data_IF_409225614129
#
_entry.id   IF_409225614129
#
_cell.length_a   1.000
_cell.length_b   1.000
_cell.length_c   1.000
_cell.angle_alpha   90.00
_cell.angle_beta   90.00
_cell.angle_gamma   90.00
#
_symmetry.space_group_name_H-M   'P 1'
#
loop_
_entity.id
_entity.type
_entity.pdbx_description
1 polymer ?
#
# COMPACT_ATOMS: atom_id res chain seq x y z
N UNK A 1 57.20 -21.87 46.60
CA UNK A 1 57.45 -21.21 45.18
C UNK A 1 56.34 -21.89 44.21
N UNK A 2 55.67 -20.89 44.12
CA UNK A 2 54.47 -20.95 43.51
C UNK A 2 54.54 -21.04 41.51
N UNK A 3 53.97 -21.92 41.82
CA UNK A 3 53.45 -22.58 40.21
C UNK A 3 52.66 -21.60 39.69
N UNK A 4 52.85 -20.92 38.06
CA UNK A 4 51.96 -20.45 37.93
C UNK A 4 51.46 -21.36 36.43
N UNK A 5 50.04 -21.60 37.00
CA UNK A 5 49.30 -22.09 35.44
C UNK A 5 48.95 -20.77 34.29
N UNK A 6 49.80 -21.70 33.30
CA UNK A 6 49.65 -20.49 31.91
C UNK A 6 48.39 -21.24 30.85
N UNK A 7 46.76 -20.04 31.32
CA UNK A 7 46.10 -20.76 30.54
C UNK A 7 46.21 -20.05 29.34
N UNK A 8 46.51 -20.57 28.33
CA UNK A 8 46.67 -19.97 26.84
C UNK A 8 44.35 -20.37 26.41
N UNK A 9 44.09 -18.98 26.32
CA UNK A 9 42.75 -18.47 26.09
C UNK A 9 42.69 -18.08 24.92
N UNK A 10 42.42 -19.76 23.23
CA UNK A 10 42.16 -19.85 22.05
C UNK A 10 41.26 -18.37 21.59
N UNK A 11 41.78 -16.68 21.97
CA UNK A 11 40.59 -16.24 21.59
C UNK A 11 40.20 -16.17 19.84
N UNK A 12 39.00 -16.89 19.59
CA UNK A 12 38.40 -17.18 18.60
C UNK A 12 37.51 -15.68 17.85
N UNK A 13 38.77 -14.91 16.84
CA UNK A 13 37.99 -14.04 16.24
C UNK A 13 37.25 -14.37 14.99
N UNK A 14 35.83 -14.55 15.86
CA UNK A 14 34.84 -14.79 15.30
C UNK A 14 34.65 -13.43 13.74
N UNK A 15 35.12 -13.79 12.93
CA UNK A 15 35.14 -12.52 12.28
C UNK A 15 33.62 -11.91 11.83
N UNK A 16 33.36 -10.78 12.29
CA UNK A 16 33.05 -9.32 12.18
C UNK A 16 32.17 -9.86 11.18
N UNK A 17 31.26 -10.71 10.31
CA UNK A 17 30.55 -10.21 9.22
C UNK A 17 29.83 -8.74 9.45
N UNK A 18 30.47 -7.54 9.12
CA UNK A 18 29.58 -6.59 8.71
C UNK A 18 28.67 -6.83 8.30
N UNK A 19 27.56 -6.45 8.74
CA UNK A 19 25.63 -6.59 8.29
C UNK A 19 26.10 -5.31 7.69
N UNK A 20 26.04 -5.55 6.40
CA UNK A 20 25.86 -4.54 5.01
C UNK A 20 24.20 -4.72 5.71
N UNK A 21 23.84 -4.02 6.07
CA UNK A 21 22.35 -3.63 6.28
C UNK A 21 21.85 -3.79 4.52
N UNK A 22 21.80 -4.27 3.90
CA UNK A 22 22.19 -4.22 2.30
C UNK A 22 20.67 -3.44 2.25
N UNK A 23 20.34 -2.27 1.59
CA UNK A 23 19.38 -1.38 1.04
C UNK A 23 19.17 -2.10 -0.50
N UNK A 24 18.01 -2.99 -0.76
CA UNK A 24 17.57 -3.60 -2.09
C UNK A 24 17.35 -2.13 -3.04
N UNK A 25 18.40 -2.07 -3.74
CA UNK A 25 18.23 -0.99 -4.69
C UNK A 25 17.33 -0.93 -5.82
N UNK A 26 17.03 -2.29 -5.97
CA UNK A 26 16.09 -2.60 -7.12
C UNK A 26 14.59 -3.89 -6.59
N UNK A 27 13.75 -2.54 -5.59
CA UNK A 27 12.54 -3.61 -4.97
C UNK A 27 11.71 -4.08 -6.11
N UNK A 28 11.35 -4.81 -6.18
CA UNK A 28 10.11 -5.59 -7.07
C UNK A 28 8.64 -5.26 -6.02
N UNK A 29 7.53 -4.50 -6.28
CA UNK A 29 6.59 -4.71 -5.65
C UNK A 29 5.19 -5.20 -6.45
N UNK A 30 4.44 -5.62 -5.94
CA UNK A 30 2.92 -6.59 -6.37
C UNK A 30 1.71 -5.51 -6.58
N UNK A 31 1.15 -5.70 -7.25
CA UNK A 31 -0.23 -4.90 -6.95
C UNK A 31 -1.48 -5.97 -7.44
N UNK A 32 -2.06 -5.86 -6.09
CA UNK A 32 -3.63 -6.88 -6.40
C UNK A 32 -4.26 -6.45 -7.22
N UNK A 33 -4.25 -7.34 -8.33
CA UNK A 33 -5.86 -7.43 -9.24
C UNK A 33 -7.17 -7.74 -8.77
N UNK A 34 -8.11 -7.70 -9.21
CA UNK A 34 -9.51 -7.30 -8.54
C UNK A 34 -10.10 -7.93 -9.96
N UNK A 35 -11.45 -8.67 -9.64
CA UNK A 35 -11.88 -9.37 -10.49
C UNK A 35 -12.97 -7.82 -11.28
N UNK A 36 -13.24 -7.98 -12.12
CA UNK A 36 -14.50 -7.10 -13.23
C UNK A 36 -15.75 -7.67 -13.95
N UNK A 37 -16.74 -6.90 -13.88
CA UNK A 37 -17.77 -7.55 -14.46
C UNK A 37 -18.22 -7.10 -15.97
N UNK A 38 -17.06 -6.06 -16.52
CA UNK A 38 -16.50 -5.47 -17.90
C UNK A 38 -15.78 -5.94 -18.42
N UNK A 39 -15.05 -7.52 -18.21
CA UNK A 39 -13.90 -7.74 -19.16
C UNK A 39 -14.38 -8.16 -20.20
N UNK A 40 -13.67 -8.33 -21.26
CA UNK A 40 -13.89 -8.95 -22.46
C UNK A 40 -14.12 -10.55 -22.40
N UNK A 41 -14.75 -11.31 -23.47
CA UNK A 41 -14.71 -12.77 -23.34
C UNK A 41 -12.92 -13.39 -23.21
N UNK A 42 -12.97 -13.88 -22.31
CA UNK A 42 -11.99 -15.01 -21.59
C UNK A 42 -10.63 -13.87 -20.91
N UNK A 43 -11.34 -13.31 -19.74
CA UNK A 43 -10.79 -12.34 -18.94
C UNK A 43 -11.64 -12.46 -17.50
N UNK A 44 -10.65 -12.79 -16.60
CA UNK A 44 -11.59 -12.95 -15.11
C UNK A 44 -11.59 -11.84 -14.25
N UNK A 45 -9.54 -11.14 -14.58
CA UNK A 45 -9.54 -10.23 -13.62
C UNK A 45 -8.85 -8.68 -14.26
N UNK A 46 -8.54 -7.58 -13.69
CA UNK A 46 -8.09 -6.45 -14.06
C UNK A 46 -7.29 -5.63 -12.58
N UNK A 47 -6.25 -4.75 -13.36
CA UNK A 47 -5.46 -3.68 -12.85
C UNK A 47 -5.34 -2.10 -13.57
N UNK A 48 -5.08 -1.49 -12.72
CA UNK A 48 -4.89 -0.24 -13.93
C UNK A 48 -3.21 -0.23 -14.12
N UNK A 49 -2.61 -0.80 -13.33
CA UNK A 49 -1.39 -1.22 -13.25
C UNK A 49 -0.69 -2.02 -12.74
N UNK A 50 0.01 -2.97 -12.52
CA UNK A 50 1.18 -4.29 -12.21
C UNK A 50 0.96 -5.25 -11.18
N UNK A 51 1.99 -6.14 -10.65
CA UNK A 51 0.89 -7.68 -10.70
C UNK A 51 1.10 -8.21 -9.29
N UNK A 52 -0.09 -8.78 -8.79
CA UNK A 52 -0.32 -10.15 -7.62
C UNK A 52 -1.66 -10.44 -8.52
N UNK A 53 -1.56 -12.06 -8.91
CA UNK A 53 -3.30 -12.48 -9.38
C UNK A 53 -3.41 -12.80 -8.51
N UNK A 54 -5.48 -12.63 -8.54
CA UNK A 54 -6.09 -13.33 -7.38
C UNK A 54 -6.18 -15.06 -7.38
N UNK A 55 -7.39 -15.51 -6.59
CA UNK A 55 -7.39 -16.82 -6.55
C UNK A 55 -6.14 -17.64 -6.44
N UNK A 56 -5.04 -17.49 -6.35
CA UNK A 56 -3.87 -18.61 -5.81
C UNK A 56 -4.01 -19.13 -4.79
N UNK A 57 -3.55 -20.72 -5.02
CA UNK A 57 -3.19 -21.32 -3.75
C UNK A 57 -2.15 -21.02 -2.99
N UNK A 58 -2.53 -21.33 -1.58
CA UNK A 58 -1.56 -20.30 -0.58
C UNK A 58 0.02 -20.27 -0.81
N UNK A 59 0.18 -21.68 -1.26
CA UNK A 59 1.53 -22.23 -1.51
C UNK A 59 2.30 -20.98 -2.38
N UNK A 60 1.04 -20.88 -4.03
CA UNK A 60 1.72 -20.08 -5.17
C UNK A 60 1.89 -18.51 -4.45
N UNK A 61 1.16 -18.00 -3.34
CA UNK A 61 0.90 -16.68 -2.28
C UNK A 61 2.07 -16.84 -2.18
N UNK A 62 2.36 -17.79 -0.88
CA UNK A 62 3.88 -18.05 -0.11
C UNK A 62 4.87 -17.51 -1.25
N UNK A 63 4.71 -18.55 -1.81
CA UNK A 63 6.28 -18.18 -3.23
C UNK A 63 6.76 -16.71 -3.74
N UNK A 64 5.29 -16.17 -3.88
CA UNK A 64 5.38 -14.70 -4.56
C UNK A 64 5.75 -14.08 -3.83
N UNK A 65 5.13 -13.82 -2.01
CA UNK A 65 5.48 -13.11 -0.85
C UNK A 65 6.89 -12.96 -0.68
N UNK A 66 7.39 -13.93 -0.73
CA UNK A 66 8.87 -14.74 -0.35
C UNK A 66 9.56 -14.00 -1.99
N UNK A 67 9.05 -13.54 -2.98
CA UNK A 67 9.85 -12.82 -3.82
C UNK A 67 9.35 -11.40 -4.19
N UNK A 68 8.72 -11.02 -3.56
CA UNK A 68 7.73 -9.63 -3.41
C UNK A 68 8.97 -8.60 -2.51
N UNK A 69 8.96 -7.40 -2.46
CA UNK A 69 9.68 -6.61 -1.54
C UNK A 69 8.16 -5.83 -0.97
N UNK A 70 7.26 -5.91 -1.41
CA UNK A 70 6.29 -5.32 -1.18
C UNK A 70 4.66 -5.52 -1.65
N UNK A 71 3.27 -5.12 -1.14
CA UNK A 71 2.23 -5.33 -1.95
C UNK A 71 1.24 -3.13 -1.69
N UNK A 72 0.82 -3.73 -2.84
CA UNK A 72 -0.30 -2.57 -2.91
C UNK A 72 -1.21 -3.31 -3.32
N UNK A 73 -2.73 -3.30 -2.32
CA UNK A 73 -3.64 -3.35 -2.49
C UNK A 73 -4.64 -2.03 -3.09
N UNK A 74 -4.78 -1.99 -4.50
CA UNK A 74 -4.99 -0.72 -5.35
C UNK A 74 -6.93 -0.30 -4.94
N UNK A 75 -7.02 0.77 -4.82
CA UNK A 75 -8.79 0.99 -5.18
C UNK A 75 -9.55 -0.33 -6.06
N UNK A 76 -10.88 0.02 -6.29
CA UNK A 76 -11.56 -1.01 -6.83
C UNK A 76 -13.38 -0.66 -5.95
N UNK A 77 -13.82 -1.87 -6.62
CA UNK A 77 -14.92 -2.14 -6.54
C UNK A 77 -15.53 -3.35 -5.61
N UNK A 78 -14.60 -4.46 -5.47
CA UNK A 78 -15.16 -5.64 -5.39
C UNK A 78 -15.20 -5.85 -3.82
N UNK A 79 -15.90 -7.03 -3.41
CA UNK A 79 -16.54 -7.14 -1.84
C UNK A 79 -15.10 -7.62 -1.03
N UNK A 80 -15.35 -6.44 0.10
CA UNK A 80 -14.69 -6.75 0.69
C UNK A 80 -14.07 -7.98 2.01
N UNK A 81 -15.39 -9.28 1.41
CA UNK A 81 -15.02 -10.32 2.42
C UNK A 81 -15.58 -11.59 1.39
N UNK A 82 -16.09 -11.41 0.25
CA UNK A 82 -16.53 -12.29 -0.43
C UNK A 82 -15.99 -12.60 -1.81
N UNK A 83 -14.70 -11.82 -2.40
CA UNK A 83 -14.25 -11.42 -3.74
C UNK A 83 -12.95 -12.47 -3.18
N UNK A 84 -12.54 -12.60 -4.70
CA UNK A 84 -10.92 -12.82 -4.85
C UNK A 84 -9.73 -12.38 -4.26
N UNK A 85 -10.04 -10.46 -4.34
CA UNK A 85 -9.42 -9.47 -4.40
C UNK A 85 -9.35 -9.55 -2.52
N UNK A 86 -10.61 -9.66 -2.27
CA UNK A 86 -10.27 -9.79 -0.55
C UNK A 86 -10.16 -11.13 0.06
N UNK A 87 -10.11 -12.42 -0.45
CA UNK A 87 -9.14 -13.44 -0.01
C UNK A 87 -7.99 -13.86 -0.29
N UNK A 88 -7.07 -12.87 -1.35
CA UNK A 88 -5.54 -12.61 -1.53
C UNK A 88 -5.60 -11.62 -0.72
N UNK A 89 -5.68 -10.62 -0.59
CA UNK A 89 -5.51 -9.48 0.60
C UNK A 89 -5.45 -10.03 1.75
N UNK A 90 -6.58 -10.93 2.03
CA UNK A 90 -6.28 -12.00 3.54
C UNK A 90 -4.95 -12.60 4.01
N UNK A 91 -4.67 -13.62 3.03
CA UNK A 91 -3.60 -14.18 2.42
C UNK A 91 -2.06 -13.55 2.73
N UNK A 92 -1.85 -12.18 1.95
CA UNK A 92 -0.60 -11.56 1.81
C UNK A 92 -0.60 -10.83 3.09
N UNK A 93 -1.68 -10.15 3.78
CA UNK A 93 -1.90 -9.57 4.83
C UNK A 93 -1.59 -10.10 6.26
N UNK A 94 -1.29 -11.44 6.54
CA UNK A 94 -1.25 -12.12 7.14
C UNK A 94 0.32 -12.68 7.33
N UNK A 95 0.64 -13.24 6.09
CA UNK A 95 2.11 -13.28 5.30
C UNK A 95 2.78 -12.12 5.92
N UNK A 96 2.53 -10.76 5.45
CA UNK A 96 3.39 -9.51 6.05
C UNK A 96 3.26 -9.24 7.68
N UNK A 97 2.11 -9.37 8.06
CA UNK A 97 2.25 -9.55 9.67
C UNK A 97 2.79 -10.58 10.43
N UNK A 98 2.95 -11.80 10.07
CA UNK A 98 3.91 -12.82 10.27
C UNK A 98 5.52 -12.57 10.10
N UNK A 99 5.95 -11.92 8.85
CA UNK A 99 7.01 -11.54 8.25
C UNK A 99 7.48 -10.67 9.20
N UNK A 100 6.91 -9.36 9.45
CA UNK A 100 7.29 -8.26 10.39
C UNK A 100 7.37 -8.40 11.86
N UNK A 101 6.50 -9.39 12.24
CA UNK A 101 6.65 -9.70 13.49
C UNK A 101 7.80 -10.66 13.77
N UNK A 102 8.57 -11.38 12.88
CA UNK A 102 10.04 -12.29 12.76
C UNK A 102 11.27 -11.08 12.84
N UNK A 103 10.65 -9.95 12.54
CA UNK A 103 12.26 -8.87 12.07
C UNK A 103 12.07 -9.13 10.92
N UNK A 104 11.61 -10.18 9.30
CA UNK A 104 11.36 -9.79 8.26
C UNK A 104 10.44 -8.67 7.37
N UNK A 105 11.30 -7.67 7.08
CA UNK A 105 10.72 -6.77 6.98
C UNK A 105 9.52 -6.41 5.58
N UNK A 106 8.19 -6.16 5.77
CA UNK A 106 7.22 -6.37 4.39
C UNK A 106 6.42 -5.40 4.82
N UNK A 107 6.05 -4.29 3.67
CA UNK A 107 5.42 -3.12 3.46
C UNK A 107 4.18 -2.89 2.79
N UNK A 108 3.12 -2.81 3.11
CA UNK A 108 1.73 -3.20 2.22
C UNK A 108 1.29 -1.63 2.25
N UNK A 109 0.83 -0.91 0.86
CA UNK A 109 0.22 0.45 0.64
C UNK A 109 -1.47 -0.15 0.78
N UNK A 110 -2.35 0.53 1.12
CA UNK A 110 -4.01 0.17 0.76
C UNK A 110 -4.58 2.08 0.08
N UNK A 111 -4.88 1.85 -1.09
CA UNK A 111 -5.34 2.74 -1.65
C UNK A 111 -7.18 2.54 -1.66
N UNK A 112 -7.71 3.68 -1.18
CA UNK A 112 -8.86 3.72 -1.51
C UNK A 112 -10.06 2.43 -1.04
N UNK A 113 -10.55 1.37 -2.31
CA UNK A 113 -10.84 -0.10 -1.81
C UNK A 113 -9.89 -0.97 -0.73
N UNK A 114 -8.25 -0.83 -0.90
CA UNK A 114 -7.45 -1.22 -0.35
C UNK A 114 -7.23 -0.73 0.93
N UNK A 115 -7.86 0.36 1.72
CA UNK A 115 -7.69 1.35 2.91
C UNK A 115 -8.99 0.65 3.34
N UNK A 116 -9.73 0.62 2.92
CA UNK A 116 -11.21 -0.41 3.66
C UNK A 116 -10.97 -1.84 3.48
N UNK A 117 -10.51 -2.70 2.84
CA UNK A 117 -9.93 -3.60 3.21
C UNK A 117 -8.85 -3.89 4.28
N UNK A 118 -7.66 -2.99 4.45
CA UNK A 118 -7.08 -3.12 6.03
C UNK A 118 -7.82 -2.68 6.85
N UNK A 119 -8.58 -1.83 6.84
CA UNK A 119 -9.85 -1.73 8.14
C UNK A 119 -10.57 -2.61 8.39
N UNK A 120 -10.97 -3.18 7.67
CA UNK A 120 -11.26 -4.47 7.51
C UNK A 120 -10.57 -5.76 8.12
N UNK A 121 -9.55 -6.27 7.50
CA UNK A 121 -8.74 -7.29 7.92
C UNK A 121 -8.20 -7.12 9.86
N UNK A 122 -7.74 -5.86 10.00
CA UNK A 122 -7.57 -5.34 11.37
C UNK A 122 -8.37 -5.51 12.37
N UNK A 123 -9.58 -5.37 12.16
CA UNK A 123 -10.62 -4.97 12.92
C UNK A 123 -11.53 -6.38 12.92
N UNK A 124 -11.33 -6.90 11.57
CA UNK A 124 -12.41 -8.33 11.67
C UNK A 124 -14.17 -8.25 10.84
N UNK A 125 -14.26 -5.95 11.25
CA UNK A 125 -15.91 -6.00 11.11
C UNK A 125 -15.96 -5.22 10.04
N UNK A 126 -17.02 -4.73 9.65
CA UNK A 126 -17.12 -3.78 8.30
C UNK A 126 -17.95 -2.51 9.46
N UNK A 127 -16.66 -1.84 9.57
CA UNK A 127 -16.95 -0.40 9.98
C UNK A 127 -17.22 0.71 8.91
N UNK A 128 -17.70 0.28 7.87
CA UNK A 128 -17.79 1.64 6.75
C UNK A 128 -19.15 1.91 7.13
N UNK A 129 -19.16 3.40 6.56
CA UNK A 129 -19.98 4.41 6.62
C UNK A 129 -20.51 5.25 5.45
N UNK A 130 -21.58 5.76 5.16
CA UNK A 130 -21.67 6.34 3.92
C UNK A 130 -21.13 7.77 3.97
N UNK A 131 -20.51 8.04 2.82
CA UNK A 131 -19.77 9.67 2.42
C UNK A 131 -20.22 10.12 1.10
N UNK A 132 -20.39 11.19 0.83
CA UNK A 132 -20.55 12.10 0.02
C UNK A 132 -19.37 12.55 -0.74
N UNK A 133 -18.83 11.53 -1.24
CA UNK A 133 -17.37 11.61 -1.42
C UNK A 133 -16.92 11.06 -2.96
N UNK A 134 -17.99 10.55 -3.93
CA UNK A 134 -17.81 9.94 -5.38
C UNK A 134 -17.13 11.16 -6.42
N UNK A 135 -16.13 11.56 -6.35
CA UNK A 135 -15.18 12.48 -7.18
C UNK A 135 -15.27 13.94 -6.50
N UNK A 136 -14.45 14.11 -5.60
CA UNK A 136 -14.02 15.51 -4.76
C UNK A 136 -12.95 15.41 -4.68
N UNK A 137 -12.50 16.44 -4.86
CA UNK A 137 -10.93 16.66 -4.37
C UNK A 137 -10.71 17.60 -3.62
N UNK A 138 -9.89 17.76 -2.80
CA UNK A 138 -9.79 18.03 -1.20
C UNK A 138 -8.22 18.30 -0.47
N UNK A 139 -8.05 18.96 0.20
CA UNK A 139 -6.81 18.84 0.86
C UNK A 139 -6.54 17.51 1.85
N UNK A 140 -5.45 17.90 2.30
CA UNK A 140 -5.36 16.69 3.35
C UNK A 140 -5.24 17.24 4.68
N UNK A 141 -6.38 17.24 5.87
CA UNK A 141 -6.68 17.41 6.82
C UNK A 141 -5.33 17.02 7.95
N UNK A 142 -4.29 17.09 7.92
CA UNK A 142 -3.62 16.36 8.83
C UNK A 142 -3.97 16.09 10.36
N UNK A 143 -3.97 15.44 11.38
CA UNK A 143 -4.39 15.38 12.61
C UNK A 143 -2.93 15.83 14.24
N UNK A 144 -1.92 15.98 13.16
CA UNK A 144 -0.64 15.83 13.93
C UNK A 144 -0.01 16.84 13.01
N UNK A 145 1.77 17.01 13.78
CA UNK A 145 2.71 17.13 12.78
C UNK A 145 2.58 16.25 11.86
N UNK A 146 2.82 15.99 11.20
CA UNK A 146 2.94 15.00 9.80
C UNK A 146 4.43 14.98 9.60
N UNK A 147 5.48 15.86 9.97
CA UNK A 147 6.69 15.38 10.16
C UNK A 147 7.22 14.17 11.26
N UNK A 148 6.22 13.84 12.19
CA UNK A 148 6.35 13.12 13.10
C UNK A 148 6.11 11.44 12.63
N UNK A 149 5.10 11.86 11.48
CA UNK A 149 4.89 10.56 10.79
C UNK A 149 5.72 9.89 9.54
N UNK A 150 5.94 8.29 9.67
CA UNK A 150 6.60 7.61 8.82
C UNK A 150 6.58 8.22 7.10
N UNK A 151 5.21 8.00 7.02
CA UNK A 151 4.61 8.26 5.68
C UNK A 151 5.19 9.76 5.15
N UNK A 152 4.79 10.57 5.55
CA UNK A 152 4.62 12.22 5.40
C UNK A 152 6.10 12.60 6.48
N UNK A 153 7.30 11.84 6.66
CA UNK A 153 8.17 12.05 7.65
C UNK A 153 8.83 13.40 6.82
N UNK A 154 9.59 12.70 5.76
CA UNK A 154 10.69 12.83 4.38
C UNK A 154 9.45 14.05 3.39
N UNK A 155 8.42 14.57 3.51
CA UNK A 155 8.20 14.87 2.73
C UNK A 155 8.50 16.49 2.82
N UNK A 156 8.83 17.09 1.93
CA UNK A 156 9.02 18.72 1.90
C UNK A 156 8.64 19.91 3.06
N UNK A 157 8.58 20.48 3.53
CA UNK A 157 7.68 21.22 4.23
C UNK A 157 6.53 21.92 3.67
N UNK A 158 7.13 22.97 2.49
CA UNK A 158 6.31 23.54 1.23
C UNK A 158 5.22 22.45 0.67
N UNK A 159 5.59 21.11 0.77
CA UNK A 159 4.51 20.50 0.21
C UNK A 159 3.69 20.01 0.72
N UNK A 160 4.17 19.58 2.12
CA UNK A 160 3.05 19.83 3.89
C UNK A 160 2.28 20.59 4.06
N UNK A 161 2.51 21.90 3.45
CA UNK A 161 1.80 23.12 3.52
C UNK A 161 0.90 23.29 2.38
N UNK A 162 1.37 22.96 1.37
CA UNK A 162 0.38 22.73 0.02
C UNK A 162 -0.96 21.83 0.06
N UNK A 163 -0.48 20.87 0.58
CA UNK A 163 -1.10 19.34 0.72
C UNK A 163 -2.65 20.28 1.97
N UNK A 164 -2.02 20.99 3.03
CA UNK A 164 -2.89 21.11 3.61
C UNK A 164 -3.84 22.43 3.31
N UNK A 165 -3.16 22.99 2.62
CA UNK A 165 -4.09 24.07 1.75
C UNK A 165 -4.80 23.67 0.49
N UNK A 166 -4.27 22.91 -0.70
CA UNK A 166 -4.83 23.23 -2.03
C UNK A 166 -5.42 21.73 -1.94
N UNK A 167 -6.66 21.56 -2.56
CA UNK A 167 -6.88 20.35 -2.85
C UNK A 167 -6.28 19.65 -4.20
N UNK A 168 -5.70 18.61 -3.55
CA UNK A 168 -4.72 17.86 -3.83
C UNK A 168 -5.10 16.33 -3.92
N UNK A 169 -5.62 15.74 -3.35
CA UNK A 169 -6.31 14.32 -3.01
C UNK A 169 -7.46 14.23 -3.63
N UNK A 170 -7.76 13.50 -4.39
CA UNK A 170 -8.20 13.02 -5.16
C UNK A 170 -9.69 11.46 -4.68
N UNK A 171 -10.88 12.45 -3.94
CA UNK A 171 -11.73 11.14 -3.50
C UNK A 171 -12.95 10.52 -4.39
N UNK A 172 -12.93 9.02 -4.69
CA UNK A 172 -13.45 8.58 -5.10
C UNK A 172 -14.28 7.30 -5.01
N UNK A 173 -14.78 7.60 -3.50
CA UNK A 173 -15.23 6.68 -2.85
C UNK A 173 -16.76 6.38 -2.19
N UNK A 174 -17.31 5.60 -1.71
CA UNK A 174 -18.74 5.52 -1.08
C UNK A 174 -18.77 5.62 0.45
N UNK A 175 -17.72 4.93 0.39
CA UNK A 175 -18.07 4.72 2.07
C UNK A 175 -16.52 4.75 2.61
N UNK A 176 -16.93 5.44 3.58
CA UNK A 176 -15.65 5.85 4.92
C UNK A 176 -15.77 4.94 5.98
N UNK A 177 -14.57 5.09 7.25
CA UNK A 177 -14.05 4.70 8.45
C UNK A 177 -14.53 6.20 8.82
N UNK A 178 -15.87 6.19 9.48
CA UNK A 178 -15.97 7.35 10.65
C UNK A 178 -15.04 7.96 11.28
N UNK A 179 -14.32 8.71 11.96
CA UNK A 179 -13.16 9.11 12.89
C UNK A 179 -13.82 8.38 14.19
N UNK A 180 -15.40 8.96 14.52
CA UNK A 180 -15.38 8.06 15.46
C UNK A 180 -15.59 6.65 15.68
N UNK A 181 -16.23 6.03 14.47
CA UNK A 181 -15.95 4.62 14.64
C UNK A 181 -14.60 4.23 14.37
N UNK A 182 -13.52 4.60 13.99
CA UNK A 182 -12.65 4.53 14.20
C UNK A 182 -11.95 4.10 15.33
N UNK A 183 -12.14 5.54 16.12
CA UNK A 183 -11.76 5.83 17.37
C UNK A 183 -12.17 4.67 18.38
N UNK A 184 -13.44 4.15 18.22
CA UNK A 184 -14.27 3.69 18.90
C UNK A 184 -13.78 2.19 19.28
N UNK A 185 -13.32 1.86 17.85
CA UNK A 185 -12.88 0.38 17.62
C UNK A 185 -11.47 0.13 18.20
N UNK A 186 -11.14 -0.79 19.21
CA UNK A 186 -10.38 -0.88 20.13
C UNK A 186 -9.14 -1.67 18.95
N UNK A 187 -9.57 -2.33 18.12
CA UNK A 187 -8.47 -3.40 17.18
C UNK A 187 -8.00 -1.97 16.53
N UNK A 188 -8.88 -1.60 15.75
CA UNK A 188 -8.20 -0.09 14.96
C UNK A 188 -7.21 0.83 15.55
N UNK A 189 -7.31 1.21 16.66
CA UNK A 189 -7.16 2.52 17.40
C UNK A 189 -5.85 2.16 18.14
N UNK A 190 -5.64 0.88 18.05
CA UNK A 190 -4.06 0.24 18.83
C UNK A 190 -3.70 0.43 17.51
N UNK A 191 -3.92 -0.29 16.46
CA UNK A 191 -2.98 -0.64 15.29
C UNK A 191 -2.50 0.09 14.68
N UNK A 192 -3.50 1.22 14.57
CA UNK A 192 -3.38 2.29 13.42
C UNK A 192 -3.52 4.01 14.20
N UNK A 193 -2.30 4.63 13.63
CA UNK A 193 -2.06 6.05 14.04
C UNK A 193 -2.45 6.55 12.49
N UNK A 194 -4.03 7.58 13.27
CA UNK A 194 -4.54 8.49 11.76
C UNK A 194 -3.59 9.76 11.85
N UNK A 195 -3.11 9.91 10.91
CA UNK A 195 -2.71 10.95 9.98
C UNK A 195 -3.22 12.30 9.29
N UNK A 196 -4.45 11.91 8.66
CA UNK A 196 -5.15 12.73 8.27
C UNK A 196 -6.76 12.37 8.43
N UNK A 197 -7.51 13.18 8.18
CA UNK A 197 -9.15 13.33 7.94
C UNK A 197 -9.82 14.12 7.03
N UNK A 198 -10.82 13.77 6.81
CA UNK A 198 -11.71 14.96 5.76
C UNK A 198 -12.87 15.28 6.27
N UNK A 199 -14.02 15.97 5.46
CA UNK A 199 -15.06 15.76 5.86
C UNK A 199 -15.99 15.86 5.05
N UNK A 200 -17.17 14.85 4.52
CA UNK A 200 -17.91 15.02 3.68
C UNK A 200 -19.27 16.48 3.76
N UNK A 201 -18.99 16.99 5.26
CA UNK A 201 -19.79 17.99 5.07
C UNK A 201 -20.55 17.82 6.72
N UNK A 202 -20.85 16.72 6.89
CA UNK A 202 -22.14 15.56 7.75
C UNK A 202 -21.18 14.93 8.27
N UNK A 203 -20.01 14.37 8.45
CA UNK A 203 -18.93 13.05 8.97
C UNK A 203 -17.80 13.03 8.49
N UNK A 204 -17.09 13.47 9.78
CA UNK A 204 -15.38 13.00 9.65
C UNK A 204 -14.88 11.84 9.61
N UNK A 205 -13.82 11.60 8.33
CA UNK A 205 -13.72 10.43 8.35
C UNK A 205 -11.69 10.31 8.04
N UNK A 206 -11.11 9.35 8.66
CA UNK A 206 -10.15 8.78 8.07
C UNK A 206 -9.45 8.69 6.72
N UNK A 207 -8.71 9.73 6.29
CA UNK A 207 -8.21 9.57 5.09
C UNK A 207 -6.81 9.10 4.42
N UNK A 208 -5.78 9.04 5.66
CA UNK A 208 -4.74 8.36 5.60
C UNK A 208 -3.98 8.41 7.15
N UNK A 209 -3.71 6.71 7.36
CA UNK A 209 -3.07 5.74 8.65
C UNK A 209 -1.98 5.44 8.25
N UNK A 210 -1.49 5.05 9.14
CA UNK A 210 -0.18 4.08 9.22
C UNK A 210 -0.15 3.06 10.82
N UNK A 211 0.26 1.72 10.29
CA UNK A 211 0.34 0.86 11.59
C UNK A 211 1.53 1.61 12.82
N UNK A 212 1.30 1.31 14.14
CA UNK A 212 2.55 1.89 14.66
C UNK A 212 3.90 1.02 14.50
N UNK A 213 3.21 -0.47 14.73
CA UNK A 213 4.48 -1.49 14.28
C UNK A 213 4.74 -2.34 13.42
N UNK A 214 4.06 -2.03 12.38
CA UNK A 214 3.93 -2.25 11.15
C UNK A 214 3.93 -1.88 9.81
N UNK A 215 4.86 -2.06 9.09
CA UNK A 215 4.62 -1.51 8.21
C UNK A 215 3.90 -1.21 6.78
N UNK A 216 2.78 -0.97 7.60
CA UNK A 216 1.24 -1.19 6.51
C UNK A 216 0.72 0.11 6.74
N UNK A 217 0.47 0.65 5.75
CA UNK A 217 0.13 2.53 5.10
C UNK A 217 -1.14 2.07 4.68
N UNK A 218 -1.81 2.99 4.75
CA UNK A 218 -3.27 3.46 3.77
C UNK A 218 -3.38 4.86 3.73
N UNK A 219 -4.38 5.10 2.60
CA UNK A 219 -4.93 6.60 1.90
C UNK A 219 -6.28 5.74 1.30
N UNK A 220 -7.36 6.34 1.97
CA UNK A 220 -8.45 6.68 1.50
C UNK A 220 -8.51 7.07 -0.20
N UNK A 221 -7.68 8.37 -0.10
CA UNK A 221 -7.68 9.28 -1.80
C UNK A 221 -7.20 8.00 -2.53
N UNK A 222 -6.40 8.73 -3.49
CA UNK A 222 -5.87 8.33 -4.88
C UNK A 222 -4.73 9.08 -4.83
N UNK A 223 -4.13 8.91 -4.61
CA UNK A 223 -2.58 9.53 -4.92
C UNK A 223 -2.13 9.42 -6.31
N UNK A 224 -2.62 8.69 -7.11
CA UNK A 224 -2.09 7.85 -8.33
C UNK A 224 -2.92 8.56 -9.47
N UNK A 225 -3.57 9.01 -9.18
CA UNK A 225 -4.49 9.56 -10.34
C UNK A 225 -4.00 11.01 -10.67
N UNK A 226 -3.50 11.93 -9.79
CA UNK A 226 -3.22 13.17 -9.94
C UNK A 226 -2.01 13.26 -11.29
N UNK A 227 -1.70 11.98 -11.48
CA UNK A 227 -0.18 12.37 -12.38
C UNK A 227 -0.73 11.44 -13.41
N UNK A 228 -1.29 10.23 -13.89
CA UNK A 228 -1.76 9.32 -14.52
C UNK A 228 -3.40 9.02 -15.49
N UNK A 229 -4.03 9.87 -14.17
CA UNK A 229 -5.63 9.78 -15.46
C UNK A 229 -6.52 10.93 -15.68
N UNK A 230 -6.71 11.39 -16.64
CA UNK A 230 -7.55 12.85 -17.37
C UNK A 230 -8.74 12.51 -17.68
N UNK A 231 -9.00 10.96 -16.63
CA UNK A 231 -10.44 10.91 -17.58
C UNK A 231 -12.16 12.10 -16.68
N UNK A 232 -11.86 12.42 -16.00
CA UNK A 232 -12.35 13.45 -14.72
C UNK A 232 -12.06 14.82 -14.58
N UNK A 233 -12.79 15.49 -14.33
CA UNK A 233 -12.28 17.01 -14.34
C UNK A 233 -11.72 17.34 -13.01
N UNK A 234 -12.47 16.45 -11.84
CA UNK A 234 -12.23 16.98 -10.56
C UNK A 234 -11.37 16.12 -9.97
N UNK A 235 -10.26 15.55 -10.88
CA UNK A 235 -8.64 14.86 -10.87
C UNK A 235 -7.91 15.92 -10.75
N UNK A 236 -6.84 16.23 -9.29
CA UNK A 236 -6.13 17.44 -9.15
C UNK A 236 -5.13 17.09 -10.30
N UNK A 237 -4.39 18.16 -11.18
CA UNK A 237 -3.42 18.23 -12.27
C UNK A 237 -2.55 18.97 -11.69
N UNK A 238 -2.81 19.94 -10.31
CA UNK A 238 -1.74 20.87 -10.11
C UNK A 238 -0.36 20.87 -9.61
N UNK A 239 0.54 21.40 -9.98
CA UNK A 239 1.87 20.75 -9.73
C UNK A 239 2.76 20.56 -8.37
N UNK A 240 1.52 20.82 -7.44
CA UNK A 240 1.57 20.09 -5.96
C UNK A 240 0.93 19.05 -5.95
N UNK A 241 -0.40 18.65 -6.61
CA UNK A 241 -0.65 17.20 -6.67
C UNK A 241 0.27 16.71 -7.10
N UNK A 242 0.70 16.76 -8.81
CA UNK A 242 2.04 15.91 -9.27
C UNK A 242 2.71 15.46 -7.85
N UNK A 243 3.54 16.52 -7.65
CA UNK A 243 4.54 15.96 -6.61
C UNK A 243 4.11 15.45 -5.21
N UNK A 244 2.78 15.34 -4.77
CA UNK A 244 2.15 14.57 -4.05
C UNK A 244 1.84 12.63 -4.32
N UNK A 245 1.92 12.97 -5.55
CA UNK A 245 1.96 11.47 -6.14
C UNK A 245 3.14 10.87 -6.04
N UNK A 246 4.31 11.80 -6.78
CA UNK A 246 5.87 11.21 -6.31
C UNK A 246 6.18 10.73 -5.17
N UNK A 247 6.10 11.70 -4.34
CA UNK A 247 6.46 11.34 -2.57
C UNK A 247 6.08 10.67 -1.62
N UNK A 248 4.72 10.01 -2.11
CA UNK A 248 3.80 9.04 -1.72
C UNK A 248 4.84 8.03 -2.46
N UNK A 249 4.97 7.40 -3.72
CA UNK A 249 5.24 6.68 -4.43
C UNK A 249 6.79 6.04 -4.03
N UNK A 250 7.84 7.55 -3.73
CA UNK A 250 8.95 7.27 -3.01
C UNK A 250 9.02 6.85 -1.78
N UNK A 251 8.22 7.32 -1.02
CA UNK A 251 8.07 6.79 0.58
C UNK A 251 8.02 5.68 0.36
N UNK A 252 6.94 4.65 -0.31
CA UNK A 252 6.59 3.44 -0.10
C UNK A 252 7.39 2.56 -0.74
N UNK A 253 7.96 3.14 -2.07
CA UNK A 253 9.11 2.67 -2.77
C UNK A 253 10.48 2.34 -1.54
N UNK A 254 10.49 3.14 -1.14
CA UNK A 254 11.70 3.51 0.00
C UNK A 254 11.49 2.26 1.45
N UNK A 255 10.28 2.14 1.53
CA UNK A 255 10.08 1.09 2.61
C UNK A 255 9.98 -0.05 1.66
N UNK A 256 9.74 -0.40 0.65
CA UNK A 256 10.34 -1.95 -0.01
C UNK A 256 11.79 -2.37 -0.03
N UNK A 257 12.54 -1.11 -0.10
CA UNK A 257 13.78 -0.79 0.04
C UNK A 257 14.69 -1.61 0.61
N UNK A 258 13.77 -1.71 2.11
CA UNK A 258 14.23 -2.48 3.78
C UNK A 258 13.58 -4.06 3.54
N UNK A 259 13.02 -4.62 2.82
CA UNK A 259 12.89 -5.85 2.19
C UNK A 259 13.88 -6.59 1.26
N UNK A 260 14.22 -8.28 1.90
CA UNK A 260 15.54 -8.35 0.92
C UNK A 260 14.80 -9.52 0.47
N UNK A 261 13.37 -9.84 0.22
CA UNK A 261 13.16 -10.51 -0.55
C UNK A 261 13.86 -10.20 -2.05
N UNK A 262 14.13 -11.95 -3.06
CA UNK A 262 14.21 -11.87 -4.04
C UNK A 262 13.63 -13.10 -4.65
N UNK A 263 13.06 -12.97 -5.78
CA UNK A 263 12.92 -14.10 -6.82
C UNK A 263 14.31 -15.54 -6.86
N UNK A 264 13.98 -16.48 -6.90
CA UNK A 264 14.87 -17.32 -7.03
C UNK A 264 16.08 -17.42 -8.28
N UNK A 265 15.41 -17.00 -9.21
CA UNK A 265 16.54 -16.97 -10.36
C UNK A 265 15.27 -15.54 -11.36
N UNK A 266 16.56 -15.39 -12.29
CA UNK A 266 16.22 -14.02 -13.49
C UNK A 266 15.09 -14.57 -14.33
N UNK A 267 14.62 -16.01 -14.83
CA UNK A 267 13.66 -16.54 -15.38
C UNK A 267 12.44 -16.11 -14.94
N UNK A 268 11.95 -16.85 -13.50
CA UNK A 268 10.93 -16.34 -12.90
C UNK A 268 10.71 -15.18 -12.13
N UNK A 269 11.80 -14.51 -12.06
CA UNK A 269 11.39 -13.08 -12.36
C UNK A 269 10.89 -11.68 -13.41
N UNK A 270 11.55 -12.46 -14.67
CA UNK A 270 11.15 -11.67 -15.74
C UNK A 270 9.53 -12.63 -16.33
N UNK A 271 9.52 -13.98 -16.04
CA UNK A 271 8.11 -14.13 -16.23
C UNK A 271 6.90 -13.59 -14.73
N UNK A 272 7.19 -13.19 -13.71
CA UNK A 272 6.37 -12.18 -13.33
C UNK A 272 6.36 -11.02 -13.60
N UNK A 273 7.19 -10.24 -13.88
CA UNK A 273 7.08 -8.58 -14.12
C UNK A 273 5.74 -8.31 -14.91
N UNK A 274 5.56 -7.16 -14.92
CA UNK A 274 4.28 -6.24 -15.66
C UNK A 274 4.97 -6.08 -17.08
N UNK A 275 6.32 -6.19 -17.46
CA UNK A 275 6.29 -6.55 -18.89
C UNK A 275 5.65 -6.93 -20.09
N UNK A 276 5.44 -8.36 -19.13
CA UNK A 276 4.98 -9.73 -19.74
C UNK A 276 3.30 -9.21 -20.43
N UNK A 277 3.31 -8.20 -20.04
CA UNK A 277 1.01 -7.63 -20.63
C UNK A 277 0.82 -6.61 -21.42
N UNK A 278 0.21 -6.45 -22.19
CA UNK A 278 -0.48 -5.14 -22.92
C UNK A 278 -1.53 -4.76 -22.40
N UNK A 279 -1.58 -3.12 -22.07
CA UNK A 279 -2.45 -2.62 -21.33
C UNK A 279 -3.67 -2.26 -22.69
N UNK A 280 -4.83 -2.18 -22.11
CA UNK A 280 -6.23 -1.88 -23.03
C UNK A 280 -6.25 -0.58 -22.99
N UNK A 281 -6.40 -0.07 -24.14
CA UNK A 281 -6.60 1.83 -23.88
C UNK A 281 -8.24 1.89 -23.54
N UNK A 282 -8.69 2.01 -22.50
CA UNK A 282 -10.01 2.62 -22.41
C UNK A 282 -10.98 3.29 -23.72
N UNK A 283 -12.03 2.72 -24.11
CA UNK A 283 -12.96 3.59 -24.82
C UNK A 283 -13.31 4.95 -23.81
N UNK A 284 -13.18 6.42 -24.83
CA UNK A 284 -13.44 7.76 -24.04
C UNK A 284 -15.04 7.66 -23.14
N UNK A 285 -15.15 8.21 -22.33
CA UNK A 285 -16.39 8.16 -21.29
C UNK A 285 -16.80 6.58 -20.66
N UNK A 286 -16.04 5.65 -21.06
CA UNK A 286 -16.26 4.29 -20.69
C UNK A 286 -15.73 3.76 -19.27
N UNK A 287 -14.50 4.67 -18.75
CA UNK A 287 -14.16 4.24 -17.73
C UNK A 287 -13.45 5.00 -16.89
N UNK A 288 -13.09 4.93 -15.69
CA UNK A 288 -12.58 5.70 -14.74
C UNK A 288 -10.74 5.46 -15.01
N UNK A 289 -10.50 5.38 -15.75
CA UNK A 289 -8.81 4.72 -16.13
C UNK A 289 -8.79 4.74 -17.64
N UNK A 290 -7.17 5.80 -17.90
CA UNK A 290 -7.72 6.02 -19.31
C UNK A 290 -6.49 4.51 -19.43
N UNK A 291 -6.14 3.28 -18.90
CA UNK A 291 -5.69 2.23 -19.60
C UNK A 291 -5.94 1.17 -18.21
N UNK A 292 -5.83 0.13 -19.04
CA UNK A 292 -6.34 -1.06 -17.96
C UNK A 292 -5.73 -2.24 -18.46
N UNK A 293 -5.10 -3.36 -17.98
CA UNK A 293 -4.38 -4.79 -17.90
C UNK A 293 -5.34 -5.55 -17.50
N UNK A 294 -5.37 -6.52 -18.32
CA UNK A 294 -6.34 -7.70 -17.86
C UNK A 294 -5.89 -8.80 -18.23
N UNK A 295 -6.21 -9.72 -17.10
CA UNK A 295 -5.82 -10.74 -16.83
C UNK A 295 -6.36 -12.13 -16.94
N UNK A 296 -6.18 -13.20 -17.80
CA UNK A 296 -6.98 -14.64 -17.54
C UNK A 296 -7.31 -15.09 -16.53
#
# INVERSE_FOLDING_TARGET
MFAVLLVCVAVFSIPAWSLHHGKNDAPIIGILSQESSRVPPNQTSYIAASYVKINQTLEEYTCLFNSLNGVIFPGGASNLIASGYARSAKIIYQLAIEANSRGDYFPIWGTCLGFEELTYLTSGKLLLSLTDTRGVTLPVVFTDDPKQSRMFGDFPPELLSAMAAEPVSAHVHKWSVTSETFRNSSELSKFYRVLSVNTDGKNDFVSSMEAYNYPIYGTLWHPEKNSFEWTRDYIPHSPNAIKTTFFMADFFVNEARKSLHTFANETEESNALIYNYTPFRSAPGGSVFEQVYYFP
#
